data_IF_944558411466
#
_entry.id   IF_944558411466
#
_cell.length_a   1.000
_cell.length_b   1.000
_cell.length_c   1.000
_cell.angle_alpha   90.00
_cell.angle_beta   90.00
_cell.angle_gamma   90.00
#
_symmetry.space_group_name_H-M   'P 1'
#
loop_
_entity.id
_entity.type
_entity.pdbx_description
1 polymer ?
#
# COMPACT_ATOMS: atom_id res chain seq x y z
N UNK A 1 -6.73 36.16 11.39
CA UNK A 1 -5.74 34.87 11.00
C UNK A 1 -5.59 35.07 9.39
N UNK A 2 -6.76 34.66 8.26
CA UNK A 2 -6.56 34.23 6.84
C UNK A 2 -6.72 35.71 6.20
N UNK A 3 -6.32 36.88 6.62
CA UNK A 3 -6.55 38.12 6.51
C UNK A 3 -5.17 38.40 6.23
N UNK A 4 -4.15 37.79 7.20
CA UNK A 4 -2.80 38.15 7.03
C UNK A 4 -2.17 37.31 6.42
N UNK A 5 -2.70 36.44 5.67
CA UNK A 5 -2.02 35.13 4.59
C UNK A 5 -2.81 35.35 2.72
N UNK A 6 -3.82 36.40 3.00
CA UNK A 6 -3.91 37.04 2.21
C UNK A 6 -2.69 37.91 1.29
N UNK A 7 -1.54 37.55 0.63
CA UNK A 7 -0.44 37.92 0.09
C UNK A 7 -1.47 38.99 -0.93
N UNK A 8 -0.65 40.38 -1.47
CA UNK A 8 -1.11 41.46 -2.57
C UNK A 8 -1.42 40.28 -3.30
N UNK A 9 -2.27 39.83 -4.01
CA UNK A 9 -2.26 38.68 -4.75
C UNK A 9 -2.81 39.20 -6.18
N UNK A 10 -3.14 40.93 -6.24
CA UNK A 10 -3.96 41.32 -7.14
C UNK A 10 -3.28 40.96 -8.70
N UNK A 11 -4.11 39.83 -9.00
CA UNK A 11 -4.00 39.40 -10.19
C UNK A 11 -3.07 38.03 -9.86
N UNK A 12 -2.83 37.12 -9.11
CA UNK A 12 -2.46 35.90 -9.08
C UNK A 12 -3.34 34.44 -9.39
N UNK A 13 -3.28 34.02 -10.34
CA UNK A 13 -4.16 33.32 -10.88
C UNK A 13 -3.68 31.86 -9.83
N UNK A 14 -2.66 31.74 -9.25
CA UNK A 14 -2.69 29.79 -8.74
C UNK A 14 -1.79 30.68 -7.22
N UNK A 15 -2.45 29.42 -6.27
CA UNK A 15 -2.40 29.59 -5.01
C UNK A 15 -1.91 28.08 -4.50
N UNK A 16 -0.40 28.35 -4.15
CA UNK A 16 -0.02 26.96 -3.22
C UNK A 16 0.33 27.02 -1.78
N UNK A 17 -0.93 26.17 -1.24
CA UNK A 17 -0.59 26.04 0.39
C UNK A 17 -0.19 24.62 1.03
N UNK A 18 0.88 25.14 1.86
CA UNK A 18 1.59 24.04 2.69
C UNK A 18 1.55 23.53 3.59
N UNK A 19 1.26 22.54 4.40
CA UNK A 19 1.00 21.96 5.50
C UNK A 19 -0.67 22.57 6.41
N UNK A 20 -1.69 22.45 5.24
CA UNK A 20 -2.81 23.48 5.79
C UNK A 20 -3.96 22.82 6.57
N UNK A 21 -3.40 21.62 7.27
CA UNK A 21 -4.20 20.89 8.11
C UNK A 21 -3.30 21.71 9.55
N UNK A 22 -2.63 22.39 9.66
CA UNK A 22 -1.84 23.54 10.63
C UNK A 22 -2.97 24.68 11.29
N UNK A 23 -3.73 25.32 10.05
CA UNK A 23 -4.36 26.06 10.02
C UNK A 23 -5.69 25.80 10.44
N UNK A 24 -6.49 26.63 11.87
CA UNK A 24 -7.50 26.38 12.11
C UNK A 24 -8.65 26.49 11.14
N UNK A 25 -10.08 25.68 11.14
CA UNK A 25 -10.77 25.96 9.79
C UNK A 25 -10.77 26.47 8.19
N UNK A 26 -9.56 25.59 7.96
CA UNK A 26 -9.17 26.16 6.41
C UNK A 26 -10.08 25.65 5.82
N UNK A 27 -10.50 24.79 5.81
CA UNK A 27 -11.78 23.72 4.71
C UNK A 27 -12.82 24.87 4.66
N UNK A 28 -13.57 25.77 5.69
CA UNK A 28 -14.12 26.76 5.52
C UNK A 28 -13.88 27.49 4.39
N UNK A 29 -12.33 28.32 4.94
CA UNK A 29 -12.09 29.53 4.16
C UNK A 29 -11.82 28.33 2.52
N UNK A 30 -11.37 27.82 2.37
CA UNK A 30 -10.99 27.02 0.90
C UNK A 30 -12.06 26.65 0.09
N UNK A 31 -13.33 27.06 0.55
CA UNK A 31 -14.90 26.53 0.20
C UNK A 31 -15.07 28.23 -0.32
N UNK A 32 -14.88 29.00 0.54
CA UNK A 32 -15.74 29.98 0.09
C UNK A 32 -14.37 30.85 -1.37
N UNK A 33 -13.28 30.42 -1.21
CA UNK A 33 -12.30 30.72 -2.37
C UNK A 33 -12.73 30.06 -3.32
N UNK A 34 -12.95 28.67 -3.57
CA UNK A 34 -13.57 27.99 -4.64
C UNK A 34 -14.68 28.71 -5.25
N UNK A 35 -15.66 28.57 -4.03
CA UNK A 35 -17.19 28.86 -4.67
C UNK A 35 -17.27 30.66 -4.81
N UNK A 36 -16.19 31.51 -4.56
CA UNK A 36 -16.33 33.45 -4.81
C UNK A 36 -14.94 33.63 -5.73
N UNK A 37 -13.44 33.12 -5.57
CA UNK A 37 -13.07 33.66 -6.57
C UNK A 37 -12.82 32.92 -7.82
N UNK A 38 -13.51 32.60 -8.69
CA UNK A 38 -13.30 31.61 -9.51
C UNK A 38 -11.88 31.40 -10.54
N UNK A 39 -11.24 32.52 -10.70
CA UNK A 39 -9.91 33.00 -11.52
C UNK A 39 -8.74 32.41 -10.65
N UNK A 40 -9.27 32.47 -9.42
CA UNK A 40 -8.40 31.39 -8.39
C UNK A 40 -7.65 30.02 -8.60
N UNK A 41 -6.50 29.10 -8.96
CA UNK A 41 -6.15 28.06 -8.75
C UNK A 41 -5.44 27.47 -7.60
N UNK A 42 -6.30 26.74 -6.87
CA UNK A 42 -5.83 26.57 -5.40
C UNK A 42 -5.10 25.47 -5.34
N UNK A 43 -3.91 24.96 -4.96
CA UNK A 43 -3.82 23.72 -4.63
C UNK A 43 -3.11 23.06 -3.41
N UNK A 44 -3.66 22.41 -2.23
CA UNK A 44 -3.37 22.68 -1.25
C UNK A 44 -2.24 21.12 -0.90
N UNK A 45 -1.49 21.11 0.56
CA UNK A 45 -0.78 20.01 0.75
C UNK A 45 -1.25 20.14 2.09
N UNK A 46 -1.11 18.37 2.26
CA UNK A 46 -1.42 17.83 4.45
C UNK A 46 -1.35 16.22 4.10
N UNK A 47 -0.15 16.38 5.34
CA UNK A 47 0.21 15.06 6.09
C UNK A 47 -0.80 14.24 6.28
N UNK A 48 -1.75 14.24 6.86
CA UNK A 48 -2.80 13.75 7.30
C UNK A 48 -4.17 13.63 6.56
N UNK A 49 -5.09 12.74 6.32
CA UNK A 49 -6.35 13.54 5.36
C UNK A 49 -7.00 13.93 7.01
N UNK A 50 -7.74 15.04 6.64
CA UNK A 50 -8.88 15.18 7.82
C UNK A 50 -9.62 14.51 8.21
N UNK A 51 -9.42 14.44 9.71
CA UNK A 51 -10.80 13.96 10.66
C UNK A 51 -11.58 14.35 10.28
N UNK A 52 -12.92 13.77 9.56
CA UNK A 52 -14.10 14.40 9.17
C UNK A 52 -14.57 14.42 10.48
N UNK A 53 -14.17 15.53 11.45
CA UNK A 53 -15.05 15.86 12.59
C UNK A 53 -16.36 16.62 12.76
N UNK A 54 -17.62 15.85 13.62
CA UNK A 54 -18.76 16.27 13.71
C UNK A 54 -18.94 17.78 13.18
N UNK A 55 -19.77 18.16 12.07
CA UNK A 55 -19.90 19.18 11.83
C UNK A 55 -19.06 20.01 11.20
N UNK A 56 -18.18 19.76 10.71
CA UNK A 56 -17.12 19.87 9.58
C UNK A 56 -17.95 19.97 7.93
N UNK A 57 -17.75 21.00 7.38
CA UNK A 57 -18.56 21.10 5.86
C UNK A 57 -17.82 20.39 4.70
N UNK A 58 -18.69 19.30 3.87
CA UNK A 58 -17.84 18.17 2.82
C UNK A 58 -17.57 19.26 2.26
N UNK A 59 -16.70 19.01 1.54
CA UNK A 59 -15.94 19.73 0.51
C UNK A 59 -16.30 18.97 -1.02
N UNK A 60 -17.38 17.91 -0.97
CA UNK A 60 -17.74 17.09 -2.17
C UNK A 60 -18.05 18.57 -2.85
N UNK A 61 -17.23 17.83 -4.89
CA UNK A 61 -17.58 18.46 -5.84
C UNK A 61 -16.69 20.03 -6.11
N UNK A 62 -16.11 20.42 -4.60
CA UNK A 62 -15.53 21.44 -4.80
C UNK A 62 -13.85 21.38 -4.99
N UNK A 63 -13.35 20.01 -4.85
CA UNK A 63 -11.84 20.15 -4.98
C UNK A 63 -11.43 18.67 -5.46
N UNK A 64 -10.46 18.22 -5.98
CA UNK A 64 -10.09 17.21 -6.69
C UNK A 64 -8.60 16.39 -5.19
N UNK A 65 -9.16 15.63 -4.67
CA UNK A 65 -8.04 14.92 -3.69
C UNK A 65 -6.73 13.77 -4.45
N UNK A 66 -5.46 14.48 -4.62
CA UNK A 66 -4.60 13.26 -5.14
C UNK A 66 -3.72 12.83 -3.46
N UNK A 67 -3.13 11.65 -3.79
CA UNK A 67 -2.92 10.97 -3.16
C UNK A 67 -1.61 11.29 -3.40
N UNK A 68 -0.39 11.07 -2.85
CA UNK A 68 1.12 10.54 -3.20
C UNK A 68 1.47 9.75 -2.39
N UNK A 69 1.16 8.39 -2.76
CA UNK A 69 2.58 7.05 -2.35
C UNK A 69 3.80 7.48 -1.97
N UNK A 70 4.55 7.17 -1.18
CA UNK A 70 5.95 7.18 -1.16
C UNK A 70 6.56 6.27 -2.30
N UNK A 71 7.82 6.42 -2.85
CA UNK A 71 8.05 5.92 -4.02
C UNK A 71 7.81 4.40 -4.17
N UNK A 72 7.39 4.11 -5.56
CA UNK A 72 7.40 2.72 -6.30
C UNK A 72 8.85 2.17 -6.45
N UNK A 73 8.90 0.53 -6.36
CA UNK A 73 10.30 0.51 -6.86
C UNK A 73 10.74 0.60 -8.43
N UNK A 74 10.03 1.05 -9.17
CA UNK A 74 9.87 2.01 -10.00
C UNK A 74 10.76 2.93 -10.40
N UNK A 75 10.23 3.86 -9.53
CA UNK A 75 10.54 5.79 -9.23
C UNK A 75 11.91 5.39 -8.40
N UNK A 76 11.95 4.12 -7.65
CA UNK A 76 13.37 4.08 -6.82
C UNK A 76 14.46 3.85 -7.33
N UNK A 77 14.42 3.24 -8.54
CA UNK A 77 15.15 2.79 -9.44
C UNK A 77 15.79 4.12 -10.69
N UNK A 78 14.23 4.97 -11.07
CA UNK A 78 15.15 5.87 -11.91
C UNK A 78 15.39 7.33 -10.74
N UNK A 79 15.09 7.42 -9.56
CA UNK A 79 15.75 8.11 -8.31
C UNK A 79 17.09 8.26 -8.15
N UNK A 80 18.00 6.52 -8.04
CA UNK A 80 19.07 6.19 -7.81
C UNK A 80 19.50 6.09 -9.06
N UNK A 81 18.81 6.38 -10.50
CA UNK A 81 19.94 6.52 -11.48
C UNK A 81 19.87 4.63 -11.58
N UNK A 82 19.62 3.82 -11.58
CA UNK A 82 20.09 2.32 -11.18
C UNK A 82 19.50 2.10 -12.93
N UNK A 83 20.60 0.94 -13.43
CA UNK A 83 20.57 0.99 -14.71
C UNK A 83 19.16 -0.42 -14.62
N UNK A 84 17.61 0.13 -15.79
CA UNK A 84 16.98 -1.39 -15.78
C UNK A 84 17.15 -1.81 -16.98
N UNK A 85 17.02 -3.48 -16.75
CA UNK A 85 16.81 -4.22 -17.93
C UNK A 85 15.63 -3.49 -18.86
N UNK A 86 15.96 -4.06 -20.12
CA UNK A 86 15.03 -3.75 -21.40
C UNK A 86 13.60 -4.69 -20.99
N UNK A 87 12.62 -4.10 -20.35
CA UNK A 87 11.58 -5.07 -20.02
C UNK A 87 10.44 -4.24 -20.85
N UNK A 88 9.26 -4.99 -21.37
CA UNK A 88 8.21 -5.10 -21.93
C UNK A 88 7.21 -3.92 -21.25
N UNK A 89 6.61 -3.04 -21.88
CA UNK A 89 5.58 -2.26 -21.35
C UNK A 89 4.16 -3.05 -21.07
N UNK A 90 3.80 -2.98 -20.14
CA UNK A 90 2.73 -3.45 -19.55
C UNK A 90 1.47 -1.89 -19.02
N UNK A 91 0.15 -2.28 -19.50
CA UNK A 91 -0.49 -0.95 -19.19
C UNK A 91 -1.14 -1.64 -18.29
N UNK A 92 -1.28 -3.30 -17.90
CA UNK A 92 -1.85 -4.11 -16.51
C UNK A 92 -0.99 -5.33 -16.46
N UNK A 93 -1.27 -5.76 -15.61
CA UNK A 93 -0.61 -6.93 -15.47
C UNK A 93 -1.80 -8.31 -15.90
N UNK A 94 -2.90 -8.14 -16.28
CA UNK A 94 -3.16 -8.80 -16.96
C UNK A 94 -3.32 -9.03 -18.53
N UNK A 95 -1.96 -8.24 -19.02
CA UNK A 95 -1.72 -8.68 -20.35
C UNK A 95 -0.87 -10.00 -20.34
N UNK A 96 -0.08 -10.39 -19.03
CA UNK A 96 0.59 -11.31 -19.06
C UNK A 96 0.06 -12.59 -19.52
N UNK A 97 -1.68 -12.74 -19.05
CA UNK A 97 -2.31 -14.15 -19.84
C UNK A 97 -2.72 -14.40 -20.97
N UNK A 98 -1.86 -13.24 -21.79
CA UNK A 98 -1.65 -13.58 -23.23
C UNK A 98 -0.04 -13.56 -23.65
N UNK A 99 0.85 -14.03 -23.12
CA UNK A 99 2.32 -14.03 -23.06
C UNK A 99 2.76 -15.46 -23.01
N UNK A 100 3.58 -16.10 -24.38
CA UNK A 100 4.24 -17.13 -24.61
C UNK A 100 5.02 -17.38 -23.79
N UNK A 101 5.47 -18.69 -23.27
CA UNK A 101 6.38 -19.23 -22.48
C UNK A 101 7.68 -18.49 -22.96
N UNK A 102 7.92 -18.19 -24.05
CA UNK A 102 9.60 -17.60 -24.73
C UNK A 102 9.68 -15.56 -24.16
N UNK A 103 8.28 -15.20 -23.78
CA UNK A 103 8.33 -14.20 -23.33
C UNK A 103 8.79 -14.49 -21.79
N UNK A 104 7.91 -15.01 -21.57
CA UNK A 104 8.36 -15.39 -19.69
C UNK A 104 9.68 -15.40 -19.49
N UNK A 105 10.75 -16.47 -20.61
CA UNK A 105 11.80 -16.69 -20.25
C UNK A 105 13.03 -15.32 -20.61
N UNK A 106 12.59 -14.88 -21.60
CA UNK A 106 13.45 -13.87 -22.12
C UNK A 106 13.40 -12.22 -20.60
N UNK A 107 12.20 -12.32 -20.66
CA UNK A 107 11.87 -11.35 -19.46
C UNK A 107 12.01 -12.00 -17.80
N UNK A 108 12.35 -13.39 -17.37
CA UNK A 108 13.13 -13.82 -16.29
C UNK A 108 14.54 -13.38 -16.29
N UNK A 109 15.41 -13.61 -17.40
CA UNK A 109 16.60 -13.68 -17.21
C UNK A 109 16.88 -12.27 -17.43
N UNK A 110 16.19 -11.16 -18.20
CA UNK A 110 16.60 -9.72 -18.29
C UNK A 110 16.57 -9.57 -16.62
N UNK A 111 14.91 -9.82 -15.97
CA UNK A 111 14.91 -9.12 -14.81
C UNK A 111 15.79 -9.68 -13.64
N UNK A 112 16.67 -10.80 -13.74
CA UNK A 112 17.27 -11.80 -12.70
C UNK A 112 18.17 -10.25 -11.53
N UNK A 113 19.11 -9.34 -12.60
CA UNK A 113 19.75 -8.61 -11.17
C UNK A 113 18.92 -7.23 -10.91
N UNK A 114 17.09 -7.36 -10.91
CA UNK A 114 16.88 -6.59 -10.00
C UNK A 114 16.22 -6.82 -8.79
N UNK A 115 16.53 -8.58 -8.16
CA UNK A 115 16.14 -9.28 -6.99
C UNK A 115 17.15 -8.27 -6.08
N UNK A 116 18.64 -8.19 -6.50
CA UNK A 116 19.00 -7.23 -5.67
C UNK A 116 18.99 -5.87 -5.09
N UNK A 117 18.76 -4.95 -6.31
CA UNK A 117 18.16 -3.82 -6.05
C UNK A 117 16.49 -3.55 -5.37
N UNK A 118 15.78 -4.58 -5.50
CA UNK A 118 14.36 -4.86 -5.09
C UNK A 118 14.71 -4.94 -3.23
N UNK A 119 15.41 -6.07 -2.89
CA UNK A 119 15.94 -6.25 -1.54
C UNK A 119 16.56 -5.00 -0.78
N UNK A 120 17.42 -3.59 -1.75
CA UNK A 120 17.71 -2.79 -0.85
C UNK A 120 16.35 -1.96 -0.79
N UNK A 121 15.43 -2.01 -1.47
CA UNK A 121 14.83 -1.17 -1.65
C UNK A 121 13.57 -1.38 -0.90
N UNK A 122 13.58 -2.71 -0.23
CA UNK A 122 12.82 -3.30 1.39
C UNK A 122 13.82 -2.68 2.36
N UNK A 123 14.79 -2.73 2.18
CA UNK A 123 16.11 -2.54 3.53
C UNK A 123 16.36 -0.68 3.90
N UNK A 124 15.69 0.01 2.92
CA UNK A 124 15.81 1.70 2.52
C UNK A 124 14.50 2.22 2.61
N UNK A 125 13.38 1.74 2.35
CA UNK A 125 12.08 2.28 2.03
C UNK A 125 12.36 3.12 0.91
N UNK A 126 11.51 4.03 0.81
CA UNK A 126 10.41 4.41 -0.36
C UNK A 126 10.43 5.44 0.03
N UNK A 127 10.84 5.80 0.82
CA UNK A 127 10.89 7.66 1.24
C UNK A 127 12.14 8.17 0.36
N UNK A 128 12.34 9.34 -0.48
CA UNK A 128 12.98 9.83 -1.31
C UNK A 128 14.35 10.17 -0.14
N UNK A 129 14.84 10.64 0.91
CA UNK A 129 15.53 10.84 1.92
C UNK A 129 16.25 9.69 2.28
N UNK A 130 15.47 8.90 2.71
CA UNK A 130 16.23 7.23 2.94
C UNK A 130 16.76 6.47 1.57
N UNK A 131 15.90 6.33 0.92
CA UNK A 131 16.46 6.11 -0.35
C UNK A 131 17.67 6.15 -1.24
N UNK A 132 17.82 7.69 -1.12
CA UNK A 132 19.35 8.33 -1.18
C UNK A 132 20.46 8.21 -0.36
N UNK A 133 20.31 7.15 1.22
CA UNK A 133 21.71 7.49 1.81
C UNK A 133 22.29 5.99 1.09
N UNK A 134 23.50 6.32 1.46
CA UNK A 134 24.11 5.03 0.93
C UNK A 134 24.27 3.91 2.27
N UNK A 135 24.61 4.36 3.40
CA UNK A 135 24.37 3.39 4.09
C UNK A 135 22.85 2.81 4.86
N UNK A 136 22.32 1.16 4.81
CA UNK A 136 21.15 0.99 4.84
C UNK A 136 21.15 1.51 6.44
N UNK A 137 21.76 1.28 7.29
CA UNK A 137 21.82 1.77 8.92
C UNK A 137 21.26 2.97 8.92
N UNK A 138 22.27 4.19 8.08
CA UNK A 138 21.87 5.75 8.44
C UNK A 138 20.56 5.74 7.60
N UNK A 139 20.24 5.14 6.48
CA UNK A 139 18.94 5.04 5.66
C UNK A 139 17.74 4.83 7.16
N UNK A 140 17.99 3.40 7.82
CA UNK A 140 17.03 3.48 8.67
C UNK A 140 16.90 4.11 9.83
N UNK A 141 18.17 4.34 10.59
CA UNK A 141 18.10 5.31 11.50
C UNK A 141 17.32 6.74 11.35
N UNK A 142 17.12 7.20 10.09
CA UNK A 142 17.05 8.61 9.64
C UNK A 142 14.92 8.17 9.31
N UNK A 143 14.46 7.16 9.23
CA UNK A 143 13.12 6.82 8.63
C UNK A 143 12.73 6.43 10.07
N UNK A 144 13.56 5.68 10.64
CA UNK A 144 12.92 5.29 12.34
C UNK A 144 12.88 7.18 13.30
N UNK A 145 13.80 8.15 13.36
CA UNK A 145 13.42 8.96 13.21
C UNK A 145 12.49 9.98 12.93
N UNK A 146 12.32 9.79 12.18
CA UNK A 146 10.80 10.32 10.96
C UNK A 146 9.78 10.26 11.67
N UNK A 147 9.68 8.97 11.60
CA UNK A 147 8.24 7.97 11.93
C UNK A 147 8.04 8.25 13.47
N UNK A 148 9.01 7.55 14.01
CA UNK A 148 8.66 7.44 15.53
C UNK A 148 8.80 9.17 16.10
N UNK A 149 9.87 10.54 15.85
CA UNK A 149 9.80 11.36 16.81
C UNK A 149 9.17 12.25 16.20
N UNK A 150 9.24 12.65 14.84
CA UNK A 150 8.58 13.64 14.10
C UNK A 150 6.86 12.87 14.13
N UNK A 151 6.54 12.01 13.10
CA UNK A 151 4.92 11.46 12.96
C UNK A 151 4.44 11.09 14.64
N UNK A 152 5.00 10.59 15.31
CA UNK A 152 4.52 9.92 16.78
C UNK A 152 4.09 10.60 17.63
N UNK A 153 5.38 11.18 17.65
CA UNK A 153 5.63 12.13 18.61
C UNK A 153 4.94 13.51 18.62
N UNK A 154 5.77 14.32 17.99
CA UNK A 154 5.32 15.57 17.51
C UNK A 154 3.74 15.68 16.74
N UNK A 155 3.56 14.78 15.82
CA UNK A 155 2.31 15.51 15.03
C UNK A 155 1.04 14.62 15.16
N UNK A 156 0.98 13.62 15.57
CA UNK A 156 0.11 13.20 16.48
C UNK A 156 -0.05 13.85 18.06
N UNK A 157 0.78 14.41 18.64
CA UNK A 157 0.55 15.30 19.69
C UNK A 157 -0.39 16.86 19.14
N UNK A 158 0.38 17.13 18.26
CA UNK A 158 0.22 18.87 17.76
C UNK A 158 -1.70 19.21 17.10
N UNK A 159 -1.44 17.79 15.81
CA UNK A 159 -3.06 17.84 15.13
C UNK A 159 -4.02 17.27 15.44
N UNK A 160 -3.74 15.69 16.51
CA UNK A 160 -4.95 15.03 17.15
C UNK A 160 -4.46 15.45 18.77
N UNK A 161 -3.97 16.64 19.64
CA UNK A 161 -3.72 16.17 21.08
C UNK A 161 -3.87 15.37 21.74
N UNK A 162 -3.05 14.16 21.21
CA UNK A 162 -2.69 12.69 21.81
C UNK A 162 -1.65 13.04 23.04
N UNK A 163 -2.44 12.62 24.24
CA UNK A 163 -2.02 13.08 25.35
C UNK A 163 -0.64 11.41 25.99
N UNK A 164 -1.39 10.38 25.19
CA UNK A 164 -0.73 8.94 25.67
C UNK A 164 0.04 8.54 24.94
N UNK A 165 0.91 9.48 24.12
CA UNK A 165 1.97 8.97 23.06
C UNK A 165 2.50 7.93 23.36
N UNK A 166 3.56 7.40 24.58
CA UNK A 166 3.95 6.40 24.76
C UNK A 166 2.91 4.78 24.20
N UNK A 167 1.87 5.12 24.70
CA UNK A 167 1.05 3.87 24.64
C UNK A 167 0.57 3.91 23.15
N UNK A 168 0.71 5.16 22.36
CA UNK A 168 0.38 5.11 20.90
C UNK A 168 1.71 4.54 20.04
N UNK A 169 2.92 4.74 20.35
CA UNK A 169 4.43 4.23 20.32
C UNK A 169 4.47 2.56 20.48
N UNK A 170 3.79 2.14 21.35
CA UNK A 170 3.67 1.03 21.97
C UNK A 170 2.53 -0.11 20.80
N UNK A 171 1.89 0.69 20.79
CA UNK A 171 0.82 -0.07 19.50
C UNK A 171 1.04 0.11 18.29
N UNK A 172 2.22 0.88 17.80
CA UNK A 172 2.35 1.06 16.61
C UNK A 172 3.63 -0.10 16.54
N UNK A 173 4.68 -0.18 17.72
CA UNK A 173 5.59 -0.87 17.63
C UNK A 173 4.91 -2.51 17.52
N UNK A 174 3.95 -2.60 18.44
CA UNK A 174 2.76 -3.93 18.24
C UNK A 174 2.63 -4.40 17.04
N UNK A 175 2.32 -3.42 15.93
CA UNK A 175 1.45 -3.67 14.72
C UNK A 175 2.99 -3.82 14.05
N UNK A 176 3.82 -3.26 13.95
CA UNK A 176 5.61 -3.45 13.27
C UNK A 176 5.99 -4.77 13.85
N UNK A 177 6.11 -5.63 14.61
CA UNK A 177 5.85 -6.64 14.83
C UNK A 177 5.62 -8.03 14.12
N UNK A 178 3.87 -7.34 13.92
CA UNK A 178 2.28 -8.31 14.17
C UNK A 178 1.87 -8.19 12.59
N UNK A 179 2.80 -7.21 11.45
CA UNK A 179 2.57 -6.75 10.19
C UNK A 179 2.03 -7.75 9.17
N UNK A 180 1.15 -7.70 8.67
CA UNK A 180 1.00 -8.61 6.75
C UNK A 180 -0.37 -9.70 7.73
N UNK A 181 0.09 -9.97 9.06
CA UNK A 181 -0.97 -10.76 9.42
C UNK A 181 -2.79 -10.23 10.00
N UNK A 182 -3.74 -10.48 10.31
CA UNK A 182 -4.49 -11.24 11.31
C UNK A 182 -4.30 -10.22 12.54
N UNK A 183 -4.87 -8.58 12.59
CA UNK A 183 -4.83 -8.19 13.91
C UNK A 183 -5.61 -9.36 15.08
N UNK A 184 -4.65 -9.84 15.86
CA UNK A 184 -6.06 -9.72 17.30
C UNK A 184 -5.53 -8.46 18.40
N UNK A 185 -6.69 -8.01 17.57
CA UNK A 185 -6.88 -7.52 19.69
C UNK A 185 -7.36 -7.46 20.72
N UNK A 186 -7.56 -8.59 20.82
CA UNK A 186 -7.39 -9.37 22.56
C UNK A 186 -6.39 -9.84 22.94
N UNK A 187 -5.61 -9.75 22.12
CA UNK A 187 -4.24 -10.40 22.54
C UNK A 187 -3.35 -8.95 22.65
N UNK A 188 -3.57 -7.76 21.52
CA UNK A 188 -2.97 -6.62 21.49
C UNK A 188 -3.37 -5.64 23.01
N UNK A 189 -4.72 -5.94 23.13
CA UNK A 189 -5.53 -4.94 24.85
C UNK A 189 -4.44 -5.84 25.49
N UNK A 190 -4.37 -7.19 25.56
CA UNK A 190 -4.09 -7.73 26.88
C UNK A 190 -2.32 -7.50 26.85
N UNK A 191 -1.72 -7.65 25.90
CA UNK A 191 0.13 -7.65 26.07
C UNK A 191 0.29 -6.53 26.45
N UNK A 192 -0.19 -5.36 26.27
CA UNK A 192 0.33 -3.57 26.37
C UNK A 192 -0.87 -3.46 27.65
N UNK A 193 -1.84 -4.09 28.17
CA UNK A 193 -2.69 -3.64 29.17
C UNK A 193 -3.62 -2.66 28.75
N UNK A 194 -3.87 -2.30 27.38
CA UNK A 194 -4.79 -1.13 27.54
C UNK A 194 -6.14 -1.31 27.19
N UNK A 195 -6.83 -0.87 26.87
CA UNK A 195 -8.28 -0.78 26.56
C UNK A 195 -8.54 -0.83 25.08
N UNK A 196 -9.43 -1.57 24.50
CA UNK A 196 -9.84 -1.61 23.29
C UNK A 196 -10.69 -0.49 22.60
N UNK A 197 -10.98 0.29 23.34
CA UNK A 197 -11.36 1.94 22.63
C UNK A 197 -10.17 2.54 22.65
N UNK A 198 -9.65 2.62 23.61
CA UNK A 198 -7.56 3.80 23.47
C UNK A 198 -7.27 2.93 22.39
N UNK A 199 -7.02 1.53 21.99
CA UNK A 199 -6.20 0.51 20.93
C UNK A 199 -6.79 1.40 19.15
N UNK A 200 -8.08 1.09 19.26
CA UNK A 200 -9.12 1.36 18.26
C UNK A 200 -8.80 3.11 17.84
N UNK A 201 -8.90 3.88 18.44
CA UNK A 201 -8.40 5.48 18.17
C UNK A 201 -7.00 5.29 17.83
N UNK A 202 -6.29 4.56 18.55
CA UNK A 202 -4.76 5.00 18.15
C UNK A 202 -4.55 3.98 16.70
N UNK A 203 -5.47 2.84 16.32
CA UNK A 203 -5.00 2.22 14.91
C UNK A 203 -5.68 3.56 14.07
N UNK A 204 -6.85 3.79 14.20
CA UNK A 204 -7.42 5.14 13.15
C UNK A 204 -6.80 6.19 13.51
N UNK A 205 -6.15 7.24 14.14
CA UNK A 205 -4.87 7.79 14.20
C UNK A 205 -4.00 7.36 13.13
N UNK A 206 -3.38 6.19 13.89
CA UNK A 206 -2.30 5.74 12.32
C UNK A 206 -2.87 5.78 10.97
N UNK A 207 -4.34 5.15 10.97
CA UNK A 207 -4.58 5.15 9.35
C UNK A 207 -5.07 6.10 8.64
N UNK A 208 -5.28 7.30 9.66
CA UNK A 208 -5.27 8.55 8.75
C UNK A 208 -4.18 9.17 8.64
N UNK A 209 -3.09 8.71 9.21
CA UNK A 209 -1.73 9.60 9.04
C UNK A 209 -0.90 8.81 7.76
N UNK A 210 -1.72 8.18 6.96
CA UNK A 210 -1.15 7.41 6.32
C UNK A 210 -0.17 6.07 6.58
N UNK A 211 0.37 6.15 7.90
CA UNK A 211 1.53 5.12 8.30
C UNK A 211 1.27 3.54 8.23
N UNK A 212 -0.61 3.13 8.51
CA UNK A 212 -1.00 1.98 8.23
C UNK A 212 -2.25 1.94 7.20
N UNK A 213 -2.51 0.69 6.75
CA UNK A 213 -3.80 0.62 5.96
C UNK A 213 -4.71 -0.72 6.84
N UNK A 214 -5.61 -0.58 6.88
CA UNK A 214 -6.49 -1.76 7.30
C UNK A 214 -7.20 -2.34 5.68
N UNK A 215 -7.35 -3.67 5.64
CA UNK A 215 -7.90 -4.62 5.14
C UNK A 215 -9.01 -5.34 5.92
N UNK A 216 -10.42 -5.43 5.70
CA UNK A 216 -11.65 -5.76 6.14
C UNK A 216 -11.63 -7.24 5.23
N UNK A 217 -12.38 -7.99 5.52
CA UNK A 217 -12.56 -9.46 4.51
C UNK A 217 -13.44 -9.17 3.77
N UNK A 218 -13.24 -9.85 2.67
CA UNK A 218 -13.63 -9.83 1.16
C UNK A 218 -15.15 -10.20 1.55
N UNK A 219 -16.17 -9.77 1.08
CA UNK A 219 -18.03 -9.71 1.23
C UNK A 219 -18.69 -8.78 1.75
N UNK A 220 -19.80 -9.51 1.87
CA UNK A 220 -21.11 -8.41 2.64
C UNK A 220 -21.27 -9.03 3.64
N UNK A 221 -21.72 -8.63 4.78
CA UNK A 221 -23.09 -8.89 6.08
C UNK A 221 -22.28 -8.27 7.09
N UNK A 222 -22.86 -8.63 8.21
CA UNK A 222 -23.22 -8.03 9.29
C UNK A 222 -21.80 -9.33 10.01
N UNK A 223 -21.17 -10.01 9.48
CA UNK A 223 -20.08 -10.88 9.60
C UNK A 223 -18.80 -10.20 10.06
N UNK A 224 -18.56 -9.14 8.68
CA UNK A 224 -17.53 -8.45 8.62
C UNK A 224 -16.89 -7.35 9.34
N UNK A 225 -18.29 -6.81 9.70
CA UNK A 225 -18.03 -6.01 10.59
C UNK A 225 -18.09 -6.19 11.99
N UNK A 226 -17.61 -7.52 12.53
CA UNK A 226 -17.03 -8.33 13.63
C UNK A 226 -15.64 -8.98 13.43
N UNK A 227 -15.37 -9.48 11.91
CA UNK A 227 -14.04 -9.90 11.76
C UNK A 227 -12.76 -9.24 12.11
N UNK A 228 -11.70 -9.53 11.80
CA UNK A 228 -10.55 -9.24 12.47
C UNK A 228 -9.93 -8.69 11.03
N UNK A 229 -9.16 -7.67 10.81
CA UNK A 229 -8.44 -6.70 9.94
C UNK A 229 -7.26 -7.23 9.73
N UNK A 230 -6.42 -7.22 8.45
CA UNK A 230 -5.26 -7.13 8.27
C UNK A 230 -4.84 -5.89 8.44
N UNK A 231 -4.06 -5.78 8.98
CA UNK A 231 -2.58 -4.22 8.99
C UNK A 231 -1.68 -3.97 8.00
N UNK A 232 -1.25 -3.67 6.88
CA UNK A 232 -0.30 -3.38 6.26
C UNK A 232 0.16 -2.26 6.98
N UNK A 233 1.68 -1.88 7.36
CA UNK A 233 2.05 -0.79 7.14
C UNK A 233 2.83 0.08 5.84
N UNK A 234 2.76 1.46 5.82
CA UNK A 234 2.79 2.24 4.41
C UNK A 234 4.03 2.13 3.68
N UNK A 235 4.60 1.61 4.55
CA UNK A 235 6.28 1.24 3.58
C UNK A 235 6.99 0.44 4.51
N UNK A 236 7.41 -1.29 3.08
CA UNK A 236 8.12 -2.12 3.60
C UNK A 236 9.41 -1.59 4.44
N UNK A 237 9.52 -0.62 4.53
CA UNK A 237 10.63 -0.59 5.64
C UNK A 237 10.63 0.19 6.62
N UNK A 238 9.67 0.24 7.06
CA UNK A 238 9.42 0.54 8.60
C UNK A 238 9.47 -0.34 9.39
N UNK A 239 8.79 -1.54 9.83
CA UNK A 239 9.01 -2.45 10.56
C UNK A 239 10.46 -2.40 10.78
N UNK A 240 11.74 -2.95 9.76
CA UNK A 240 13.06 -3.15 9.70
C UNK A 240 13.45 -1.95 11.03
N UNK A 241 13.21 -0.92 10.17
CA UNK A 241 14.02 0.26 10.70
C UNK A 241 13.31 0.38 12.57
N UNK A 242 11.95 0.75 12.64
CA UNK A 242 11.61 0.98 14.04
C UNK A 242 12.43 -0.62 14.80
N UNK A 243 11.80 -1.58 14.17
CA UNK A 243 12.77 -2.60 15.20
C UNK A 243 14.29 -3.06 15.28
N UNK A 244 14.99 -2.23 14.11
CA UNK A 244 16.40 -2.14 14.18
C UNK A 244 17.02 -3.28 13.94
N UNK A 245 16.50 -3.71 12.87
CA UNK A 245 16.36 -5.57 12.14
C UNK A 245 17.72 -4.98 11.26
N UNK A 246 18.02 -4.04 10.34
CA UNK A 246 19.37 -3.63 9.45
C UNK A 246 18.86 -4.76 8.54
N UNK A 247 20.32 -5.19 7.97
CA UNK A 247 20.19 -6.21 6.68
C UNK A 247 19.96 -7.73 7.34
N UNK A 248 19.52 -8.01 8.85
CA UNK A 248 19.30 -9.35 8.94
C UNK A 248 17.80 -9.73 8.52
N UNK A 249 16.96 -8.51 7.67
CA UNK A 249 15.64 -8.71 7.42
C UNK A 249 16.16 -9.84 6.38
N UNK A 250 16.77 -9.96 5.71
CA UNK A 250 17.44 -10.60 4.08
C UNK A 250 17.29 -12.24 5.05
N UNK A 251 17.89 -12.34 5.82
CA UNK A 251 18.30 -13.45 6.43
C UNK A 251 17.27 -14.19 7.15
N UNK A 252 15.75 -13.40 7.60
CA UNK A 252 14.40 -14.03 7.84
C UNK A 252 13.55 -14.41 7.21
N UNK A 253 13.02 -15.32 6.73
CA UNK A 253 12.21 -15.89 5.73
C UNK A 253 10.54 -15.18 5.85
N UNK A 254 10.40 -15.44 7.22
CA UNK A 254 9.11 -14.47 7.90
C UNK A 254 8.81 -12.75 7.72
N UNK A 255 10.07 -12.40 7.97
CA UNK A 255 10.26 -11.11 8.52
C UNK A 255 10.51 -10.62 6.72
N UNK A 256 11.12 -11.34 5.97
CA UNK A 256 11.08 -10.89 4.90
C UNK A 256 9.52 -11.27 3.82
N UNK A 257 9.40 -11.89 3.65
CA UNK A 257 7.96 -12.68 3.46
C UNK A 257 7.21 -11.14 3.52
N UNK A 258 6.58 -11.03 5.03
CA UNK A 258 6.11 -9.74 5.30
C UNK A 258 6.37 -8.33 4.65
N UNK A 259 7.50 -8.26 4.67
CA UNK A 259 8.20 -6.94 3.57
C UNK A 259 7.73 -6.80 2.57
N UNK A 260 7.59 -8.16 2.02
CA UNK A 260 7.64 -8.24 0.11
C UNK A 260 5.97 -8.33 0.20
N UNK A 261 4.99 -8.39 1.28
CA UNK A 261 3.99 -8.64 0.75
C UNK A 261 3.05 -7.14 1.18
N UNK A 262 4.09 -6.84 1.97
CA UNK A 262 3.61 -4.87 2.47
C UNK A 262 4.15 -4.12 1.34
N UNK A 263 5.46 -4.53 0.26
CA UNK A 263 5.61 -3.60 -0.79
C UNK A 263 4.70 -3.74 -1.98
N UNK A 264 4.41 -4.88 -1.99
CA UNK A 264 3.12 -5.42 -2.80
C UNK A 264 2.17 -4.82 -3.03
N UNK A 265 1.29 -4.78 -1.96
CA UNK A 265 0.03 -4.37 -1.09
C UNK A 265 0.19 -2.26 -1.39
N UNK A 266 1.28 -2.07 -0.81
CA UNK A 266 1.30 -0.69 -1.41
C UNK A 266 1.47 -0.52 -2.71
N UNK A 267 1.73 -1.14 -3.56
CA UNK A 267 1.71 -0.61 -5.23
C UNK A 267 0.61 -1.07 -5.56
N UNK A 268 -0.41 -2.27 -5.45
CA UNK A 268 -1.38 -2.15 -5.74
C UNK A 268 -2.47 -1.35 -5.90
N UNK A 269 -1.94 -0.88 -4.25
CA UNK A 269 -2.94 0.35 -3.62
C UNK A 269 -2.63 1.35 -4.45
N UNK A 270 -1.86 1.96 -4.40
CA UNK A 270 -0.97 3.00 -5.00
C UNK A 270 -1.27 3.02 -6.65
N UNK A 271 -1.55 2.32 -7.63
CA UNK A 271 -1.81 2.04 -8.25
C UNK A 271 -3.44 2.29 -8.70
N UNK A 272 -4.38 1.79 -8.14
CA UNK A 272 -5.44 1.61 -8.50
C UNK A 272 -6.59 2.42 -7.08
N UNK A 273 -5.73 3.34 -6.34
CA UNK A 273 -6.31 3.95 -5.29
C UNK A 273 -7.65 5.12 -6.44
N UNK A 274 -7.12 5.51 -7.23
CA UNK A 274 -7.75 6.88 -8.05
C UNK A 274 -9.10 5.67 -8.82
N UNK A 275 -8.78 4.58 -8.56
CA UNK A 275 -10.07 4.28 -9.40
C UNK A 275 -11.19 3.46 -8.71
N UNK A 276 -11.02 3.94 -7.19
CA UNK A 276 -12.33 3.38 -6.31
C UNK A 276 -12.41 2.26 -6.62
N UNK A 277 -10.66 1.49 -6.53
CA UNK A 277 -11.13 0.18 -6.24
C UNK A 277 -11.06 -0.11 -4.57
N UNK A 278 -12.02 -1.16 -4.31
CA UNK A 278 -12.22 -1.84 -2.58
C UNK A 278 -10.78 -2.62 -2.74
N UNK A 279 -10.48 -2.52 -1.15
CA UNK A 279 -9.42 -3.41 -0.77
C UNK A 279 -9.75 -4.02 0.00
N UNK A 280 -9.25 -5.63 0.05
CA UNK A 280 -10.08 -6.61 1.32
C UNK A 280 -8.95 -7.66 0.96
N UNK A 281 -8.93 -8.68 2.31
CA UNK A 281 -8.53 -10.17 2.00
C UNK A 281 -9.37 -11.07 2.12
N UNK A 282 -9.21 -12.44 1.80
CA UNK A 282 -10.57 -13.11 2.20
C UNK A 282 -9.82 -15.27 3.02
N UNK A 283 -10.64 -15.01 3.28
CA UNK A 283 -10.61 -16.35 4.39
C UNK A 283 -11.49 -17.33 4.32
N UNK A 284 -10.88 -18.50 3.45
CA UNK A 284 -12.00 -19.60 3.48
C UNK A 284 -11.87 -20.86 4.43
N UNK A 285 -12.55 -22.09 4.05
CA UNK A 285 -12.49 -23.06 5.25
C UNK A 285 -10.58 -23.22 5.27
N UNK A 286 -10.46 -24.05 6.49
CA UNK A 286 -9.10 -25.14 6.94
C UNK A 286 -8.11 -24.15 6.52
N UNK A 287 -8.27 -22.62 6.96
CA UNK A 287 -6.98 -21.91 6.96
C UNK A 287 -6.82 -21.90 5.30
N UNK A 288 -7.57 -21.39 4.36
CA UNK A 288 -7.09 -20.87 3.43
C UNK A 288 -7.53 -19.54 3.32
N UNK A 289 -6.51 -19.14 2.48
CA UNK A 289 -5.97 -17.41 2.72
C UNK A 289 -6.42 -16.91 0.93
N UNK A 290 -6.51 -15.78 1.14
CA UNK A 290 -5.81 -14.88 -0.30
C UNK A 290 -5.29 -13.24 0.59
N UNK A 291 -4.24 -13.17 0.70
CA UNK A 291 -4.09 -11.87 1.09
C UNK A 291 -4.47 -10.74 0.63
N UNK A 292 -4.40 -10.46 -0.47
CA UNK A 292 -5.42 -9.23 -1.05
C UNK A 292 -6.12 -9.26 -2.23
N UNK A 293 -7.73 -9.07 -2.21
CA UNK A 293 -8.70 -9.37 -3.12
C UNK A 293 -8.50 -7.77 -3.49
N UNK A 294 -8.64 -7.51 -5.15
CA UNK A 294 -9.13 -6.03 -5.08
C UNK A 294 -10.62 -5.94 -6.00
N UNK A 295 -11.43 -5.57 -5.65
CA UNK A 295 -12.68 -5.16 -6.29
C UNK A 295 -12.94 -4.28 -6.75
N UNK A 296 -13.44 -4.14 -8.23
CA UNK A 296 -13.66 -3.19 -9.14
C UNK A 296 -15.25 -3.55 -10.17
N UNK A 297 -15.90 -3.15 -9.32
CA UNK A 297 -17.36 -3.27 -9.96
C UNK A 297 -17.98 -4.63 -10.03
N UNK A 298 -17.82 -5.39 -11.40
CA UNK A 298 -18.21 -7.07 -10.74
C UNK A 298 -16.62 -7.64 -11.00
N UNK A 299 -16.09 -7.01 -11.14
CA UNK A 299 -14.27 -7.31 -11.30
C UNK A 299 -14.03 -7.55 -10.06
N UNK A 300 -13.14 -8.92 -9.45
CA UNK A 300 -12.76 -9.78 -8.40
C UNK A 300 -11.38 -10.27 -8.62
N UNK A 301 -9.96 -9.53 -8.35
CA UNK A 301 -8.75 -9.84 -9.13
C UNK A 301 -8.09 -10.15 -7.34
N UNK A 302 -8.11 -11.87 -7.32
CA UNK A 302 -6.84 -12.12 -6.31
C UNK A 302 -5.55 -12.35 -6.10
N UNK A 303 -4.88 -11.41 -4.99
CA UNK A 303 -3.48 -12.11 -5.21
C UNK A 303 -3.02 -12.35 -3.73
N UNK A 304 -2.02 -13.70 -3.84
CA UNK A 304 -1.23 -13.94 -2.83
C UNK A 304 -0.05 -13.58 -2.72
N UNK A 305 0.85 -13.63 -1.82
CA UNK A 305 2.09 -13.53 -1.51
C UNK A 305 3.13 -14.97 -1.21
N UNK A 306 4.08 -15.26 -1.84
CA UNK A 306 4.71 -16.32 -1.72
C UNK A 306 5.85 -16.11 -1.53
N UNK A 307 6.49 -15.73 -0.96
CA UNK A 307 8.35 -15.23 -0.86
C UNK A 307 9.05 -16.40 -0.55
N UNK A 308 9.56 -17.12 -0.89
CA UNK A 308 9.98 -18.24 -0.25
C UNK A 308 10.82 -18.85 -1.08
N UNK A 309 12.01 -19.31 -1.10
CA UNK A 309 13.12 -19.72 -2.06
C UNK A 309 12.41 -20.96 -2.68
N UNK A 310 11.51 -21.75 -2.15
CA UNK A 310 10.67 -23.06 -2.73
C UNK A 310 10.15 -22.26 -4.10
N UNK A 311 9.79 -23.47 -5.24
CA UNK A 311 9.08 -23.12 -6.43
C UNK A 311 7.75 -23.71 -6.07
N UNK A 312 6.83 -22.16 -6.07
CA UNK A 312 5.60 -22.58 -6.10
C UNK A 312 4.42 -23.63 -7.47
N UNK A 313 3.86 -24.31 -6.91
CA UNK A 313 3.11 -25.36 -7.63
C UNK A 313 1.67 -24.92 -7.29
N UNK A 314 0.88 -25.67 -8.21
CA UNK A 314 -0.96 -25.81 -7.71
C UNK A 314 -1.18 -26.02 -6.36
N UNK A 315 0.05 -27.16 -5.60
CA UNK A 315 -0.37 -27.73 -4.09
C UNK A 315 -0.40 -26.18 -2.86
N UNK A 316 0.25 -25.26 -3.36
CA UNK A 316 0.30 -23.75 -2.43
C UNK A 316 -0.34 -22.42 -2.96
N UNK A 317 -1.15 -23.07 -4.13
CA UNK A 317 -2.38 -22.12 -4.61
C UNK A 317 -4.06 -22.30 -3.86
N UNK A 318 -4.11 -23.04 -2.56
CA UNK A 318 -5.44 -23.60 -2.83
C UNK A 318 -5.83 -22.78 -2.46
N UNK A 319 -6.00 -21.88 -1.84
CA UNK A 319 -6.87 -20.50 -1.12
C UNK A 319 -7.33 -19.80 -2.65
N UNK A 320 -5.97 -19.58 -3.47
CA UNK A 320 -6.19 -18.98 -4.39
C UNK A 320 -7.41 -19.91 -5.27
N UNK A 321 -6.82 -20.66 -5.30
CA UNK A 321 -7.60 -21.71 -6.20
C UNK A 321 -9.59 -21.77 -5.81
N UNK A 322 -9.40 -21.68 -4.80
CA UNK A 322 -11.24 -21.86 -3.98
C UNK A 322 -11.37 -20.87 -4.44
N UNK A 323 -11.04 -19.61 -4.03
CA UNK A 323 -11.08 -17.91 -4.49
C UNK A 323 -12.20 -18.14 -5.89
N UNK A 324 -11.14 -18.44 -6.66
CA UNK A 324 -11.09 -18.15 -8.00
C UNK A 324 -13.03 -19.34 -8.49
N UNK A 325 -12.58 -20.81 -8.12
CA UNK A 325 -13.86 -21.20 -8.19
C UNK A 325 -14.82 -20.47 -7.50
N UNK A 326 -15.34 -20.11 -6.18
CA UNK A 326 -16.20 -19.35 -5.45
C UNK A 326 -16.46 -18.21 -5.82
N UNK A 327 -16.08 -17.50 -6.28
CA UNK A 327 -16.25 -16.26 -6.88
C UNK A 327 -16.04 -15.70 -8.04
N UNK A 328 -15.98 -17.04 -9.05
CA UNK A 328 -16.40 -16.91 -10.87
C UNK A 328 -14.64 -15.91 -11.22
N UNK A 329 -13.60 -15.59 -10.55
CA UNK A 329 -12.62 -15.19 -10.89
C UNK A 329 -11.66 -15.89 -11.93
N UNK A 330 -11.76 -15.75 -13.17
CA UNK A 330 -11.05 -16.72 -14.05
C UNK A 330 -9.43 -16.69 -13.90
N UNK A 331 -9.18 -15.23 -13.49
CA UNK A 331 -7.35 -15.05 -13.29
C UNK A 331 -7.26 -14.77 -11.97
N UNK A 332 -6.37 -14.71 -11.60
CA UNK A 332 -5.46 -14.70 -10.10
C UNK A 332 -4.03 -14.52 -10.08
N UNK A 333 -3.25 -14.52 -9.09
CA UNK A 333 -1.94 -13.93 -9.06
C UNK A 333 -1.21 -14.33 -7.80
N UNK A 334 -0.05 -14.94 -8.36
CA UNK A 334 0.92 -15.39 -6.78
C UNK A 334 2.31 -14.20 -7.15
N UNK A 335 2.42 -13.90 -6.03
CA UNK A 335 3.94 -13.17 -6.41
C UNK A 335 4.88 -13.81 -5.13
N UNK A 336 6.04 -14.48 -6.40
CA UNK A 336 7.04 -15.02 -5.92
C UNK A 336 8.49 -14.33 -5.63
N UNK A 337 9.22 -15.33 -5.21
CA UNK A 337 10.53 -14.87 -4.99
C UNK A 337 11.22 -15.38 -6.10
N UNK A 338 10.87 -16.52 -6.59
CA UNK A 338 11.29 -17.27 -7.73
C UNK A 338 11.60 -16.68 -9.27
N UNK A 339 12.48 -15.90 -10.04
CA UNK A 339 12.06 -15.18 -11.03
C UNK A 339 12.28 -16.38 -12.19
N UNK A 340 13.07 -17.21 -12.17
CA UNK A 340 13.28 -18.20 -13.09
C UNK A 340 11.49 -18.96 -13.08
N UNK A 341 11.05 -19.03 -11.99
CA UNK A 341 9.04 -19.54 -12.14
C UNK A 341 8.31 -18.89 -12.61
N UNK A 342 8.38 -17.39 -13.33
CA UNK A 342 7.66 -16.40 -14.02
C UNK A 342 7.07 -17.31 -15.08
N UNK A 343 5.63 -17.18 -14.93
CA UNK A 343 4.81 -18.88 -16.11
C UNK A 343 3.44 -18.19 -15.61
N UNK A 344 2.66 -18.73 -16.40
CA UNK A 344 0.79 -18.82 -15.87
C UNK A 344 0.44 -20.57 -15.59
N UNK A 345 0.01 -20.68 -14.30
CA UNK A 345 -0.80 -22.18 -13.49
C UNK A 345 -2.11 -21.94 -14.38
N UNK A 346 -2.37 -23.22 -15.00
CA UNK A 346 -3.98 -23.49 -15.26
C UNK A 346 -4.63 -24.50 -14.42
N UNK A 347 -5.81 -23.68 -13.58
CA UNK A 347 -6.02 -24.55 -12.93
C UNK A 347 -7.33 -25.77 -13.46
N UNK A 348 -7.60 -26.72 -12.51
CA UNK A 348 -7.93 -27.36 -13.30
C UNK A 348 -9.76 -27.39 -13.04
N UNK A 349 -10.61 -26.29 -13.32
CA UNK A 349 -11.86 -25.85 -13.68
C UNK A 349 -11.93 -24.13 -14.63
N UNK A 350 -13.30 -24.62 -15.40
CA UNK A 350 -12.92 -23.70 -15.92
C UNK A 350 -14.19 -22.35 -15.27
N UNK A 351 -13.86 -20.85 -15.71
CA UNK A 351 -15.10 -20.35 -14.82
C UNK A 351 -15.91 -19.87 -16.28
N UNK A 352 -17.12 -19.77 -16.02
CA UNK A 352 -18.41 -19.41 -17.34
C UNK A 352 -18.78 -18.20 -16.67
N UNK A 353 -18.35 -16.71 -17.33
CA UNK A 353 -18.38 -15.60 -17.42
C UNK A 353 -19.61 -14.93 -17.98
N UNK A 354 -20.00 -13.66 -18.38
CA UNK A 354 -21.15 -13.02 -19.32
C UNK A 354 -20.78 -13.55 -20.63
N UNK A 355 -19.31 -13.61 -20.92
CA UNK A 355 -18.64 -13.57 -22.31
C UNK A 355 -18.79 -15.27 -22.69
N UNK A 356 -18.77 -16.05 -22.08
CA UNK A 356 -18.45 -17.45 -22.02
C UNK A 356 -18.10 -18.12 -21.20
N UNK A 357 -17.51 -19.50 -21.64
CA UNK A 357 -17.14 -20.72 -20.25
C UNK A 357 -15.06 -20.50 -21.15
N UNK A 358 -14.52 -19.93 -19.55
CA UNK A 358 -12.71 -19.50 -20.42
C UNK A 358 -12.53 -20.49 -19.30
N UNK A 359 -10.93 -20.62 -19.38
CA UNK A 359 -10.26 -21.55 -18.29
C UNK A 359 -9.67 -20.80 -17.26
N UNK A 360 -9.73 -21.08 -15.76
CA UNK A 360 -8.97 -20.35 -15.05
C UNK A 360 -7.94 -20.47 -14.83
N UNK A 361 -6.91 -19.21 -14.58
CA UNK A 361 -5.65 -19.67 -14.45
C UNK A 361 -4.82 -18.37 -13.26
N UNK A 362 -4.16 -18.44 -13.29
CA UNK A 362 -3.07 -18.22 -12.13
C UNK A 362 -1.66 -17.51 -12.39
N UNK A 363 -0.92 -15.98 -12.71
CA UNK A 363 -0.01 -15.74 -13.13
C UNK A 363 1.18 -16.08 -12.20
N UNK A 364 1.86 -16.79 -12.44
CA UNK A 364 3.10 -16.43 -11.29
C UNK A 364 4.22 -15.44 -11.78
N UNK A 365 4.18 -14.60 -10.59
CA UNK A 365 4.99 -12.92 -11.08
C UNK A 365 5.79 -12.85 -9.50
N UNK A 366 7.30 -12.85 -10.59
CA UNK A 366 8.12 -12.44 -9.21
C UNK A 366 7.81 -11.08 -8.52
N UNK A 367 8.00 -10.65 -7.22
CA UNK A 367 7.68 -9.45 -6.96
C UNK A 367 8.50 -8.63 -7.37
N UNK A 368 9.89 -8.50 -7.61
CA UNK A 368 10.35 -7.41 -8.54
C UNK A 368 9.92 -7.00 -9.71
N UNK A 369 9.58 -7.47 -11.02
CA UNK A 369 8.64 -7.19 -11.26
C UNK A 369 7.58 -6.48 -11.50
N UNK A 370 6.63 -7.52 -10.13
CA UNK A 370 5.48 -6.95 -10.02
C UNK A 370 4.93 -5.62 -9.55
N UNK A 371 6.37 -5.44 -9.14
CA UNK A 371 6.11 -3.68 -8.16
C UNK A 371 6.87 -2.80 -9.29
N UNK A 372 7.83 -3.12 -9.88
CA UNK A 372 8.26 -2.12 -11.05
C UNK A 372 7.16 -1.85 -12.28
N UNK A 373 6.36 -3.11 -12.85
CA UNK A 373 4.98 -2.87 -13.54
C UNK A 373 4.01 -1.65 -12.67
N UNK A 374 3.58 -2.49 -11.83
CA UNK A 374 2.41 -1.70 -11.15
C UNK A 374 2.96 0.23 -10.89
N UNK A 375 4.44 0.12 -10.16
CA UNK A 375 4.66 1.78 -10.23
C UNK A 375 4.84 2.21 -11.70
N UNK A 376 5.39 1.68 -12.60
CA UNK A 376 5.54 2.00 -14.15
C UNK A 376 3.95 2.79 -14.41
N UNK A 377 2.69 1.74 -14.08
CA UNK A 377 1.59 1.57 -14.64
C UNK A 377 0.88 2.82 -14.22
N UNK A 378 1.22 3.53 -12.87
CA UNK A 378 0.58 4.14 -11.67
C UNK A 378 1.00 5.46 -12.32
N UNK A 379 2.09 5.85 -12.67
CA UNK A 379 2.75 7.44 -13.44
C UNK A 379 2.08 7.48 -15.06
N UNK A 380 1.86 6.31 -15.46
CA UNK A 380 1.75 6.69 -16.77
C UNK A 380 0.06 6.84 -16.62
N UNK A 381 -0.60 6.56 -15.74
CA UNK A 381 -1.99 6.46 -15.53
C UNK A 381 -2.08 8.61 -14.83
N UNK A 382 -1.44 9.00 -14.73
CA UNK A 382 -1.29 10.26 -14.33
C UNK A 382 -1.17 11.24 -15.63
N UNK A 383 -0.59 11.02 -16.42
CA UNK A 383 -0.50 11.65 -17.69
C UNK A 383 -1.16 11.47 -18.32
N UNK A 384 -2.65 10.79 -18.54
CA UNK A 384 -3.60 10.58 -19.50
C UNK A 384 -5.18 10.97 -18.79
#
# INVERSE_FOLDING_TARGET
>A
MWREFEPETDGTEYLFLDEIQTVRDWQTWLKLQVDFEKKRRIAVTGSATPLVTEGQESGVGRWHTLRLSTLSFYEYLHLKKIPVPSLPDLRSLAELFDWSPAQFATVSADGASMVAHFHEYLLRGSFPESALIESITAAQKLLREDIVDKVLKRDMTALFGVRHVLEMEQVFLYLCLHGGGLLDMQALCRDLELKKPTVNNFINLLESTHLIYKLSPFGYGKEILRARYKVYLADPAIAPSVLLKGTTLLEDPTALGVAVETAFFKHVFARYYALSVGFSYWRGKRDREVDIVAEVQDLVIPFEVKYRAQNTGLGDVKGLAEFCETRKASRGYIITKDIQGFSILSLPFDITTKSGTVPARIAKVPAPLACYWLGKTELDSLDG
#
